data_IF_780947518543
#
_entry.id   IF_780947518543
#
_cell.length_a   1.000
_cell.length_b   1.000
_cell.length_c   1.000
_cell.angle_alpha   90.00
_cell.angle_beta   90.00
_cell.angle_gamma   90.00
#
_symmetry.space_group_name_H-M   'P 1'
#
loop_
_entity.id
_entity.type
_entity.pdbx_description
1 polymer ?
#
# COMPACT_ATOMS: atom_id res chain seq x y z
N UNK A 1 34.65 16.14 21.51
CA UNK A 1 34.06 15.15 20.57
C UNK A 1 32.94 14.54 21.17
N UNK A 2 32.21 14.95 22.24
CA UNK A 2 30.98 14.27 23.26
C UNK A 2 30.09 14.51 22.85
N UNK A 3 29.88 15.84 22.18
CA UNK A 3 28.40 16.70 22.54
C UNK A 3 27.60 16.41 21.00
N UNK A 4 28.24 15.73 19.79
CA UNK A 4 27.54 15.55 18.67
C UNK A 4 26.41 14.13 18.47
N UNK A 5 26.49 13.58 19.36
CA UNK A 5 26.15 11.98 19.60
C UNK A 5 24.47 12.63 20.48
N UNK A 6 24.35 13.43 21.67
CA UNK A 6 22.65 14.11 21.63
C UNK A 6 22.18 14.77 20.44
N UNK A 7 22.63 15.66 19.71
CA UNK A 7 21.67 16.28 18.89
C UNK A 7 21.43 15.29 18.27
N UNK A 8 22.50 14.79 17.96
CA UNK A 8 21.81 13.74 16.07
C UNK A 8 20.46 12.60 16.99
N UNK A 9 20.52 12.43 18.04
CA UNK A 9 19.93 11.14 18.56
C UNK A 9 18.52 12.17 18.39
N UNK A 10 18.57 13.68 18.86
CA UNK A 10 17.32 14.25 19.41
C UNK A 10 16.55 14.64 17.69
N UNK A 11 17.93 15.08 16.61
CA UNK A 11 17.44 15.40 15.25
C UNK A 11 16.67 14.12 14.75
N UNK A 12 16.92 12.80 15.02
CA UNK A 12 16.24 11.60 14.61
C UNK A 12 14.80 11.20 15.19
N UNK A 13 15.07 11.85 15.97
CA UNK A 13 13.82 11.31 17.30
C UNK A 13 12.85 12.01 16.65
N UNK A 14 13.05 13.38 16.43
CA UNK A 14 12.42 14.60 15.90
C UNK A 14 11.88 13.80 14.51
N UNK A 15 12.94 13.68 13.85
CA UNK A 15 12.15 13.61 12.18
C UNK A 15 11.25 12.20 12.55
N UNK A 16 10.97 10.97 12.99
CA UNK A 16 10.46 10.10 13.45
C UNK A 16 9.14 10.83 13.74
N UNK A 17 9.02 11.52 15.17
CA UNK A 17 8.09 12.07 15.56
C UNK A 17 6.76 12.77 14.65
N UNK A 18 7.96 14.07 13.33
CA UNK A 18 6.96 13.99 12.46
C UNK A 18 6.43 13.34 11.39
N UNK A 19 7.48 12.65 10.80
CA UNK A 19 6.80 11.39 9.89
C UNK A 19 5.94 10.30 10.58
N UNK A 20 5.91 10.28 11.73
CA UNK A 20 4.22 9.64 12.61
C UNK A 20 3.42 10.45 12.23
N UNK A 21 3.33 11.52 13.10
CA UNK A 21 2.38 12.59 12.70
C UNK A 21 1.61 13.19 11.25
N UNK A 22 2.58 13.15 9.78
CA UNK A 22 2.60 12.94 9.01
C UNK A 22 1.32 11.88 8.28
N UNK A 23 2.18 10.60 8.98
CA UNK A 23 1.28 9.80 8.60
C UNK A 23 0.11 9.83 9.14
N UNK A 24 -0.02 9.51 10.17
CA UNK A 24 -1.45 9.73 11.12
C UNK A 24 -2.24 10.97 10.45
N UNK A 25 -2.10 11.90 9.97
CA UNK A 25 -2.59 12.97 9.35
C UNK A 25 -2.90 12.56 7.87
N UNK A 26 -2.67 12.13 6.90
CA UNK A 26 -2.65 11.21 5.88
C UNK A 26 -3.28 10.28 5.91
N UNK A 27 -3.69 9.53 6.97
CA UNK A 27 -4.22 8.30 6.68
C UNK A 27 -5.96 8.78 7.43
N UNK A 28 -5.91 9.62 8.54
CA UNK A 28 -7.41 10.63 8.89
C UNK A 28 -7.77 11.26 7.16
N UNK A 29 -7.04 12.44 6.24
CA UNK A 29 -7.12 12.71 5.22
C UNK A 29 -8.01 12.15 3.92
N UNK A 30 -7.66 10.51 4.01
CA UNK A 30 -8.60 9.97 3.40
C UNK A 30 -9.11 8.57 3.49
N UNK A 31 -9.42 8.27 4.77
CA UNK A 31 -9.93 7.81 5.68
C UNK A 31 -11.73 7.04 5.30
N UNK A 32 -12.08 8.44 5.08
CA UNK A 32 -13.77 7.78 4.38
C UNK A 32 -14.04 7.78 3.17
N UNK A 33 -13.16 8.19 2.01
CA UNK A 33 -12.36 7.71 0.57
C UNK A 33 -12.31 6.23 0.25
N UNK A 34 -11.31 6.04 1.56
CA UNK A 34 -10.40 4.51 1.42
C UNK A 34 -11.94 3.66 2.20
N UNK A 35 -12.63 3.88 2.79
CA UNK A 35 -13.53 2.98 4.19
C UNK A 35 -14.78 2.82 2.59
N UNK A 36 -14.97 4.05 1.79
CA UNK A 36 -16.32 3.83 0.59
C UNK A 36 -15.75 2.89 -0.47
N UNK A 37 -14.93 2.96 -1.01
CA UNK A 37 -14.28 2.17 -1.96
C UNK A 37 -13.89 0.85 -1.25
N UNK A 38 -13.08 0.75 -0.66
CA UNK A 38 -13.02 -0.44 0.25
C UNK A 38 -14.21 -1.41 0.27
N UNK A 39 -15.28 -0.96 1.01
CA UNK A 39 -16.72 -1.51 1.05
C UNK A 39 -17.47 -2.40 -0.51
N UNK A 40 -16.93 -1.37 -1.06
CA UNK A 40 -17.97 -1.50 -2.47
C UNK A 40 -16.95 -2.54 -3.35
N UNK A 41 -15.31 -2.89 -3.02
CA UNK A 41 -14.74 -3.74 -3.26
C UNK A 41 -14.85 -5.09 -2.41
N UNK A 42 -15.48 -5.43 -1.24
CA UNK A 42 -15.31 -5.98 -0.30
C UNK A 42 -13.57 -6.20 0.35
N UNK A 43 -13.01 -5.31 0.31
CA UNK A 43 -11.69 -5.26 0.80
C UNK A 43 -11.45 -4.68 2.38
N UNK A 44 -10.68 -4.91 3.37
CA UNK A 44 -10.95 -3.84 5.00
C UNK A 44 -9.80 -2.83 5.10
N UNK A 45 -10.55 -2.18 4.63
CA UNK A 45 -10.00 -0.58 4.96
C UNK A 45 -8.35 -0.48 4.93
N UNK A 46 -8.49 -1.53 6.64
CA UNK A 46 -7.11 -1.22 7.21
C UNK A 46 -6.06 -2.10 6.42
N UNK A 47 -6.38 -2.78 5.13
CA UNK A 47 -5.34 -3.47 4.58
C UNK A 47 -5.03 -2.17 3.52
N UNK A 48 -5.90 -1.24 3.14
CA UNK A 48 -6.34 -0.22 2.04
C UNK A 48 -5.06 0.72 2.89
N UNK A 49 -5.51 0.84 4.02
CA UNK A 49 -4.36 1.90 4.87
C UNK A 49 -3.26 1.65 4.47
N UNK A 50 -2.68 0.42 5.11
CA UNK A 50 -1.37 -0.10 5.44
C UNK A 50 -0.97 0.38 4.26
N UNK A 51 -1.31 -0.69 3.13
CA UNK A 51 -0.79 -0.24 1.60
C UNK A 51 -0.39 1.05 0.86
N UNK A 52 -1.56 2.03 1.35
CA UNK A 52 -1.04 3.04 1.08
C UNK A 52 -0.21 4.07 1.80
N UNK A 53 0.20 3.83 3.18
CA UNK A 53 1.23 4.26 3.89
C UNK A 53 2.55 3.68 3.71
N UNK A 54 2.77 2.26 3.04
CA UNK A 54 3.76 1.82 2.63
C UNK A 54 4.30 2.08 1.41
N UNK A 55 3.26 2.56 0.56
CA UNK A 55 3.52 2.93 -1.28
C UNK A 55 4.12 4.49 -0.66
N UNK A 56 3.13 4.79 -0.53
CA UNK A 56 3.49 6.61 -0.68
C UNK A 56 3.49 7.68 0.41
N UNK A 57 3.09 6.79 1.66
CA UNK A 57 3.02 8.01 2.97
C UNK A 57 1.61 8.40 2.70
N UNK A 58 1.05 8.37 1.88
CA UNK A 58 -0.60 9.09 1.78
C UNK A 58 -0.13 10.09 1.18
N UNK A 59 0.84 10.36 -0.03
CA UNK A 59 1.35 11.17 -1.12
C UNK A 59 -0.01 10.84 -1.87
N UNK A 60 -0.55 11.81 -2.66
CA UNK A 60 -0.93 11.85 -4.05
C UNK A 60 -0.39 12.02 -5.04
N UNK A 61 0.71 12.93 -5.17
CA UNK A 61 1.85 13.28 -6.03
C UNK A 61 3.25 12.45 -6.17
N UNK A 62 3.27 11.26 -5.57
CA UNK A 62 4.15 10.41 -5.54
C UNK A 62 4.48 9.72 -6.92
N UNK A 63 5.51 9.62 -7.04
CA UNK A 63 6.23 8.97 -8.10
C UNK A 63 7.64 8.51 -8.16
N UNK A 64 7.57 6.89 -8.52
CA UNK A 64 8.73 6.42 -8.35
C UNK A 64 9.68 6.28 -9.27
N UNK A 65 11.06 5.82 -9.39
CA UNK A 65 11.76 5.92 -10.30
C UNK A 65 11.53 4.82 -11.52
N UNK A 66 10.88 3.87 -10.62
CA UNK A 66 10.15 2.69 -11.86
C UNK A 66 9.03 2.82 -12.57
N UNK A 67 8.26 4.12 -12.25
CA UNK A 67 7.16 4.80 -12.87
C UNK A 67 5.92 4.78 -12.10
N UNK A 68 6.09 4.27 -10.95
CA UNK A 68 4.20 3.93 -10.27
C UNK A 68 3.97 5.71 -9.92
N UNK A 69 2.86 5.46 -9.31
CA UNK A 69 2.29 7.37 -9.38
C UNK A 69 0.95 6.76 -8.23
N UNK A 70 1.15 7.67 -7.59
CA UNK A 70 0.13 7.99 -6.71
C UNK A 70 -0.12 7.25 -5.43
N UNK A 71 -0.83 7.41 -4.56
CA UNK A 71 -1.21 6.84 -3.12
C UNK A 71 -1.31 5.60 -2.96
N UNK A 72 -1.31 4.69 -3.52
CA UNK A 72 -1.23 3.12 -4.02
C UNK A 72 0.04 3.04 -5.14
N UNK A 73 0.62 3.78 -4.96
CA UNK A 73 1.67 3.74 -6.10
C UNK A 73 1.48 2.68 -7.11
N UNK A 74 0.54 3.01 -8.17
CA UNK A 74 0.16 1.94 -9.19
C UNK A 74 1.17 2.39 -10.01
N UNK A 75 1.39 0.94 -11.33
CA UNK A 75 2.18 1.15 -12.62
C UNK A 75 1.04 1.46 -13.41
N UNK A 76 1.29 2.49 -14.33
CA UNK A 76 0.27 2.72 -15.34
C UNK A 76 -0.42 1.31 -16.17
N UNK A 77 0.77 0.27 -16.66
CA UNK A 77 -0.25 -0.98 -17.01
C UNK A 77 -0.78 -1.65 -16.25
N UNK A 78 -0.57 -1.74 -15.27
CA UNK A 78 -1.96 -2.16 -14.06
C UNK A 78 -3.20 -1.45 -14.21
N UNK A 79 -3.04 0.13 -13.99
CA UNK A 79 -3.91 0.68 -13.93
C UNK A 79 -4.62 0.62 -15.00
N UNK A 80 -4.21 0.90 -16.53
CA UNK A 80 -4.99 0.73 -17.50
C UNK A 80 -5.39 -0.68 -17.54
N UNK A 81 -4.90 -1.85 -17.34
CA UNK A 81 -5.81 -2.59 -17.19
C UNK A 81 -6.84 -2.65 -16.36
N UNK A 82 -6.50 -2.79 -14.61
CA UNK A 82 -8.02 -2.07 -13.81
C UNK A 82 -8.86 -1.38 -14.75
N UNK A 83 -8.58 -0.25 -15.40
CA UNK A 83 -9.59 0.57 -15.58
C UNK A 83 -10.54 0.16 -16.76
N UNK A 84 -10.32 -0.78 -17.79
CA UNK A 84 -11.09 -1.74 -18.47
C UNK A 84 -12.30 -2.19 -17.90
N UNK A 85 -11.82 -3.01 -16.96
CA UNK A 85 -12.35 -3.82 -15.80
C UNK A 85 -13.66 -3.13 -15.14
N UNK A 86 -13.22 -1.97 -14.93
CA UNK A 86 -14.24 -0.85 -14.19
C UNK A 86 -14.65 0.02 -14.65
N UNK A 87 -16.09 0.68 -14.62
CA UNK A 87 -16.37 1.72 -15.16
C UNK A 87 -15.62 2.90 -14.67
N UNK A 88 -13.89 3.42 -15.55
CA UNK A 88 -13.99 4.46 -15.59
C UNK A 88 -13.72 4.85 -16.60
N UNK A 89 -14.68 5.50 -17.30
CA UNK A 89 -14.46 6.69 -18.71
C UNK A 89 -13.39 7.14 -18.67
N UNK A 90 -12.86 7.03 -20.32
CA UNK A 90 -11.64 7.91 -20.43
C UNK A 90 -10.59 7.72 -19.78
N UNK A 91 -10.15 6.80 -19.09
CA UNK A 91 -8.92 6.96 -18.35
C UNK A 91 -7.84 7.33 -18.97
N UNK A 92 -6.64 7.79 -18.02
CA UNK A 92 -5.56 8.65 -18.33
C UNK A 92 -4.53 8.18 -17.37
N UNK A 93 -3.17 8.28 -17.73
CA UNK A 93 -2.29 7.92 -16.69
C UNK A 93 -2.02 8.91 -15.81
N UNK A 94 -2.02 10.61 -16.41
CA UNK A 94 -2.64 11.70 -15.50
C UNK A 94 -3.43 11.26 -14.05
N UNK A 95 -4.43 10.28 -14.44
CA UNK A 95 -5.84 10.37 -13.60
C UNK A 95 -5.21 9.57 -12.22
N UNK A 96 -3.99 8.86 -12.30
CA UNK A 96 -3.67 8.27 -11.24
C UNK A 96 -2.81 9.26 -10.12
N UNK A 97 -2.75 10.53 -10.42
CA UNK A 97 -2.24 11.47 -9.29
C UNK A 97 -3.75 11.96 -8.55
N UNK A 98 -5.17 11.83 -9.10
CA UNK A 98 -6.28 12.07 -8.60
C UNK A 98 -6.80 10.96 -7.24
N UNK A 99 -6.65 11.06 -6.46
CA UNK A 99 -7.02 10.12 -5.13
C UNK A 99 -7.75 9.12 -5.23
N UNK A 100 -9.19 9.71 -5.27
CA UNK A 100 -10.19 8.67 -5.73
C UNK A 100 -9.87 7.81 -7.02
N UNK A 101 -9.39 8.01 -8.01
CA UNK A 101 -9.47 7.09 -9.02
C UNK A 101 -8.58 6.17 -8.58
N UNK A 102 -6.78 6.85 -8.28
CA UNK A 102 -6.11 5.88 -7.42
C UNK A 102 -6.34 4.57 -6.54
N UNK A 103 -7.17 5.29 -5.09
CA UNK A 103 -7.74 4.41 -4.80
C UNK A 103 -8.70 3.55 -5.24
N UNK A 104 -9.81 4.13 -6.02
CA UNK A 104 -10.30 2.49 -6.66
C UNK A 104 -9.90 1.67 -7.58
N UNK A 105 -8.94 2.22 -8.08
CA UNK A 105 -8.08 1.14 -9.06
C UNK A 105 -7.10 0.37 -8.19
N UNK A 106 -6.63 0.59 -7.24
CA UNK A 106 -5.48 0.06 -6.35
C UNK A 106 -6.57 -0.58 -5.58
N UNK A 107 -7.51 -0.29 -4.61
CA UNK A 107 -8.34 -1.41 -3.71
C UNK A 107 -9.37 -2.27 -5.08
N UNK A 108 -9.47 -2.07 -6.24
CA UNK A 108 -10.10 -2.88 -7.05
C UNK A 108 -8.75 -4.44 -7.24
N UNK A 109 -7.65 -3.68 -7.36
CA UNK A 109 -6.43 -4.74 -7.80
C UNK A 109 -6.21 -5.49 -6.39
N UNK A 110 -6.36 -4.88 -5.06
CA UNK A 110 -6.11 -5.59 -4.07
C UNK A 110 -7.24 -6.81 -4.20
N UNK A 111 -8.88 -6.58 -4.50
CA UNK A 111 -9.65 -7.22 -4.11
C UNK A 111 -9.65 -8.63 -5.49
N UNK A 112 -9.03 -8.16 -6.66
CA UNK A 112 -8.59 -8.93 -7.53
C UNK A 112 -7.38 -9.90 -7.10
N UNK A 113 -6.19 -9.42 -6.43
CA UNK A 113 -5.25 -10.32 -5.84
C UNK A 113 -5.92 -11.79 -4.87
N UNK A 114 -6.74 -10.92 -3.67
CA UNK A 114 -7.45 -11.95 -2.69
C UNK A 114 -8.52 -12.85 -3.33
N UNK A 115 -8.68 -13.20 -4.65
CA UNK A 115 -9.39 -13.86 -5.16
C UNK A 115 -8.52 -14.92 -5.80
N UNK A 116 -6.93 -14.51 -6.35
CA UNK A 116 -5.86 -15.51 -6.96
C UNK A 116 -5.15 -16.45 -5.67
N UNK A 117 -4.95 -15.54 -4.27
CA UNK A 117 -4.06 -16.05 -3.79
C UNK A 117 -4.72 -16.21 -2.54
N UNK A 118 -4.61 -17.36 -1.67
CA UNK A 118 -5.36 -18.06 -0.29
C UNK A 118 -4.85 -17.36 1.38
N UNK A 119 -3.22 -16.76 1.29
CA UNK A 119 -3.14 -15.80 2.08
C UNK A 119 -2.08 -14.86 1.93
N UNK A 120 -2.34 -14.12 2.96
CA UNK A 120 -2.25 -12.26 2.96
C UNK A 120 -1.08 -11.70 2.48
N UNK A 121 0.24 -12.36 2.72
CA UNK A 121 1.42 -12.10 2.66
C UNK A 121 1.43 -12.45 1.00
N UNK A 122 0.53 -12.94 0.65
CA UNK A 122 1.34 -13.85 -0.85
C UNK A 122 0.56 -12.98 -2.19
N UNK A 123 -1.28 -12.17 -1.27
CA UNK A 123 -0.99 -10.85 -1.87
C UNK A 123 -0.66 -9.79 -1.79
N UNK A 124 0.36 -9.49 -0.54
CA UNK A 124 0.99 -8.08 -0.40
C UNK A 124 2.43 -8.47 -1.41
N UNK A 125 3.20 -9.20 -1.80
CA UNK A 125 4.03 -9.78 -2.19
C UNK A 125 3.36 -9.58 -3.87
N UNK A 126 2.70 -10.28 -4.11
CA UNK A 126 2.25 -10.33 -5.54
C UNK A 126 1.81 -8.33 -5.79
N UNK A 127 1.42 -7.75 -4.98
CA UNK A 127 0.72 -6.83 -5.31
C UNK A 127 2.26 -5.26 -5.52
N UNK A 128 3.33 -6.36 -4.67
CA UNK A 128 4.91 -5.17 -4.92
C UNK A 128 5.35 -6.38 -6.30
N UNK A 129 6.09 -7.15 -6.15
CA UNK A 129 6.44 -7.77 -7.17
C UNK A 129 5.72 -8.51 -8.20
N UNK A 130 4.30 -8.16 -8.39
CA UNK A 130 3.47 -9.28 -9.84
C UNK A 130 2.76 -10.59 -9.74
N UNK A 131 1.66 -10.50 -9.66
CA UNK A 131 1.40 -11.57 -9.88
C UNK A 131 1.67 -13.02 -10.31
N UNK A 132 2.05 -12.83 -11.47
CA UNK A 132 2.76 -13.85 -12.19
C UNK A 132 4.29 -14.75 -11.43
N UNK A 133 5.23 -13.88 -10.46
CA UNK A 133 6.47 -13.74 -10.08
C UNK A 133 5.80 -14.70 -8.54
N UNK A 134 4.76 -14.13 -8.12
CA UNK A 134 4.29 -15.08 -6.58
C UNK A 134 3.79 -16.44 -7.21
N UNK A 135 2.94 -16.60 -8.24
CA UNK A 135 2.48 -17.70 -8.77
C UNK A 135 3.57 -18.51 -8.79
N UNK A 136 4.77 -18.32 -9.33
CA UNK A 136 6.25 -18.76 -9.79
C UNK A 136 6.72 -19.20 -8.27
N UNK A 137 6.51 -18.74 -7.35
CA UNK A 137 7.26 -18.97 -5.92
C UNK A 137 6.61 -20.22 -5.35
N UNK A 138 5.08 -19.76 -5.38
CA UNK A 138 4.29 -20.80 -4.88
C UNK A 138 3.96 -21.86 -5.55
N UNK A 139 4.16 -22.47 -7.02
CA UNK A 139 4.23 -23.29 -7.46
C UNK A 139 5.04 -25.05 -6.84
N UNK A 140 5.96 -24.31 -6.05
CA UNK A 140 6.70 -25.16 -4.75
C UNK A 140 5.68 -25.25 -3.43
N UNK A 141 4.86 -26.28 -3.55
CA UNK A 141 3.98 -26.29 -2.09
C UNK A 141 4.87 -26.36 -0.61
N UNK A 142 6.32 -26.82 -0.79
CA UNK A 142 6.83 -25.90 0.39
C UNK A 142 7.31 -24.79 0.73
N UNK A 143 7.07 -23.84 0.01
CA UNK A 143 7.37 -22.61 -0.19
C UNK A 143 6.49 -21.65 0.81
N UNK A 144 7.45 -21.32 1.86
CA UNK A 144 6.95 -20.20 2.41
C UNK A 144 7.16 -18.82 2.37
N UNK A 145 6.65 -18.10 3.35
CA UNK A 145 6.72 -16.38 3.49
C UNK A 145 8.57 -16.02 3.48
N UNK A 146 8.91 -16.85 4.19
CA UNK A 146 10.27 -16.31 4.88
C UNK A 146 11.16 -17.13 3.35
N UNK A 147 10.96 -17.53 2.52
CA UNK A 147 11.52 -17.94 1.44
C UNK A 147 11.52 -17.00 0.31
N UNK A 148 10.65 -15.60 0.26
CA UNK A 148 10.96 -14.83 -0.48
C UNK A 148 12.23 -13.88 -1.30
N UNK A 149 12.91 -14.73 -2.37
CA UNK A 149 14.25 -14.29 -2.73
C UNK A 149 14.39 -12.56 -3.07
N UNK A 150 13.40 -12.42 -3.55
CA UNK A 150 13.30 -10.45 -3.28
C UNK A 150 13.21 -10.11 -2.07
N UNK A 151 14.74 -9.39 -1.57
CA UNK A 151 14.52 -8.48 -0.66
C UNK A 151 13.50 -7.75 0.28
N UNK A 152 13.74 -6.91 -1.01
CA UNK A 152 12.42 -5.78 -1.05
C UNK A 152 11.35 -5.74 -0.82
N UNK A 153 10.69 -7.16 -1.61
CA UNK A 153 9.37 -7.72 -1.38
C UNK A 153 9.03 -8.48 0.11
N UNK A 154 10.32 -9.10 0.36
CA UNK A 154 10.29 -9.50 1.89
C UNK A 154 10.05 -8.33 2.83
N UNK A 155 10.87 -7.12 2.88
CA UNK A 155 10.54 -6.38 3.49
C UNK A 155 9.16 -5.77 3.35
N UNK A 156 8.79 -5.56 1.71
CA UNK A 156 7.42 -4.95 1.53
C UNK A 156 6.39 -5.25 2.78
N UNK A 157 6.78 -6.83 2.18
CA UNK A 157 5.33 -7.58 3.08
C UNK A 157 5.14 -7.36 4.72
N UNK A 158 6.51 -7.38 4.74
CA UNK A 158 6.57 -6.90 6.85
C UNK A 158 6.34 -5.46 7.10
N UNK A 159 6.54 -4.65 5.94
CA UNK A 159 6.25 -3.22 6.74
C UNK A 159 4.66 -3.35 6.46
N UNK A 160 3.91 -3.86 5.95
CA UNK A 160 2.44 -3.95 5.18
C UNK A 160 1.61 -4.21 6.33
N UNK A 161 2.51 -5.36 7.15
CA UNK A 161 1.70 -6.77 8.35
C UNK A 161 2.03 -5.74 8.93
N UNK A 162 2.97 -4.73 8.97
CA UNK A 162 3.69 -4.14 10.81
C UNK A 162 2.39 -2.81 10.64
N UNK A 163 1.74 -2.09 9.61
CA UNK A 163 0.91 -1.28 9.20
C UNK A 163 -0.45 -1.62 9.33
N UNK A 164 -0.70 -2.89 8.99
CA UNK A 164 -2.13 -3.39 9.20
C UNK A 164 -2.71 -3.92 10.72
N UNK A 165 -1.40 -4.25 11.31
CA UNK A 165 -1.39 -4.61 12.68
C UNK A 165 -1.85 -3.21 13.94
N UNK A 166 -1.13 -2.02 13.27
CA UNK A 166 -1.71 -0.64 13.90
C UNK A 166 -2.77 -0.19 13.21
N UNK A 167 -3.17 -0.20 11.89
CA UNK A 167 -4.72 0.17 11.83
C UNK A 167 -5.70 -0.98 12.12
N UNK A 168 -5.56 -2.17 12.23
CA UNK A 168 -6.29 -3.45 12.62
C UNK A 168 -6.95 -3.09 14.05
N UNK A 169 -6.06 -2.69 14.71
CA UNK A 169 -6.11 -2.14 16.35
C UNK A 169 -7.04 -0.87 16.41
N UNK A 170 -7.07 -0.08 15.50
CA UNK A 170 -7.54 1.29 15.83
C UNK A 170 -8.92 1.08 15.31
N UNK A 171 -9.94 0.51 16.27
CA UNK A 171 -11.00 0.78 15.29
C UNK A 171 -11.38 1.73 14.73
N UNK A 172 -12.70 1.63 13.39
CA UNK A 172 -12.74 2.76 12.70
C UNK A 172 -13.49 3.58 13.24
N UNK A 173 -14.13 3.44 14.35
CA UNK A 173 -14.79 4.37 15.78
C UNK A 173 -14.25 5.55 15.97
N UNK A 174 -12.99 5.51 15.88
CA UNK A 174 -11.81 6.51 15.88
C UNK A 174 -11.44 7.89 14.89
N UNK A 175 -12.29 7.93 13.59
CA UNK A 175 -12.87 8.69 12.84
C UNK A 175 -14.10 9.28 12.92
N UNK A 176 -14.93 8.78 13.68
CA UNK A 176 -16.34 9.55 13.94
C UNK A 176 -16.28 11.04 14.23
#
# INVERSE_FOLDING_TARGET
MLYFKPIFIIIVVIFIIISLYSCDLGARRYADLIREISLEYGVDPAVVLAVSEVESHFDPEAKSSAGAVGLMQLMPDTASWVAKCIPIENYKDEDLFVPETNVRIGVWYLSYLYRVFDESWQVFAAYNAGEGTVKGWISDENFKKEDIPYPETANYVTKVEMALKRYGKKKFAAFD
#
